data_IF_906113086688
#
_entry.id   IF_906113086688
#
_cell.length_a   1.000
_cell.length_b   1.000
_cell.length_c   1.000
_cell.angle_alpha   90.00
_cell.angle_beta   90.00
_cell.angle_gamma   90.00
#
_symmetry.space_group_name_H-M   'P 1'
#
loop_
_entity.id
_entity.type
_entity.pdbx_description
1 polymer ?
#
# COMPACT_ATOMS: atom_id res chain seq x y z
N UNK A 1 11.41 -21.82 -44.72
CA UNK A 1 10.46 -20.88 -44.17
C UNK A 1 9.89 -20.93 -42.70
N UNK A 2 10.70 -19.95 -42.19
CA UNK A 2 11.04 -19.62 -40.72
C UNK A 2 9.80 -19.01 -40.38
N UNK A 3 8.90 -19.89 -39.41
CA UNK A 3 7.76 -19.20 -38.55
C UNK A 3 8.05 -18.39 -38.24
N UNK A 4 7.39 -17.05 -38.84
CA UNK A 4 7.26 -16.12 -37.79
C UNK A 4 6.39 -16.24 -36.27
N UNK A 5 6.47 -16.72 -35.28
CA UNK A 5 6.10 -16.30 -34.41
C UNK A 5 5.38 -15.34 -33.82
N UNK A 6 4.34 -15.28 -33.85
CA UNK A 6 3.35 -14.20 -33.99
C UNK A 6 3.86 -13.13 -32.51
N UNK A 7 4.04 -12.36 -32.09
CA UNK A 7 4.60 -11.48 -30.94
C UNK A 7 3.02 -11.78 -30.39
N UNK A 8 2.99 -12.31 -29.03
CA UNK A 8 1.54 -12.02 -28.54
C UNK A 8 1.24 -10.12 -28.53
N UNK A 9 -0.19 -10.02 -28.72
CA UNK A 9 -0.83 -8.75 -28.43
C UNK A 9 -0.44 -8.30 -27.22
N UNK A 10 -0.74 -6.90 -27.39
CA UNK A 10 -0.88 -6.45 -26.04
C UNK A 10 -1.82 -6.63 -24.83
N UNK A 11 -3.00 -6.62 -25.61
CA UNK A 11 -3.82 -7.36 -24.31
C UNK A 11 -3.81 -8.95 -24.12
N UNK A 12 -3.14 -10.09 -24.80
CA UNK A 12 -2.73 -11.28 -24.06
C UNK A 12 -1.35 -10.93 -23.30
N UNK A 13 -0.53 -9.70 -23.45
CA UNK A 13 0.47 -9.90 -22.66
C UNK A 13 -0.25 -8.97 -21.27
N UNK A 14 -0.42 -7.95 -20.89
CA UNK A 14 -1.53 -7.62 -20.09
C UNK A 14 -2.85 -8.83 -19.51
N UNK A 15 -3.46 -9.82 -19.99
CA UNK A 15 -4.33 -10.49 -19.51
C UNK A 15 -2.86 -11.74 -18.86
N UNK A 16 -1.72 -12.39 -19.45
CA UNK A 16 -0.76 -12.84 -18.92
C UNK A 16 -0.23 -12.18 -17.80
N UNK A 17 0.12 -11.47 -17.76
CA UNK A 17 0.80 -10.51 -16.72
C UNK A 17 -0.45 -10.04 -15.43
N UNK A 18 -1.68 -10.23 -15.58
CA UNK A 18 -2.97 -10.04 -14.12
C UNK A 18 -3.19 -11.51 -14.06
N UNK A 19 -2.69 -12.64 -15.06
CA UNK A 19 -3.17 -13.69 -14.73
C UNK A 19 -1.54 -14.66 -13.74
N UNK A 20 -0.71 -13.88 -14.08
CA UNK A 20 0.33 -14.50 -13.57
C UNK A 20 0.67 -15.10 -11.76
N UNK A 21 1.32 -15.83 -11.27
CA UNK A 21 1.41 -16.16 -9.96
C UNK A 21 3.07 -16.11 -10.01
N UNK A 22 3.56 -15.69 -9.60
CA UNK A 22 5.13 -15.49 -9.08
C UNK A 22 5.63 -16.47 -8.24
N UNK A 23 6.60 -17.28 -8.75
CA UNK A 23 7.23 -18.39 -7.83
C UNK A 23 7.37 -18.07 -6.32
N UNK A 24 6.71 -18.45 -5.08
CA UNK A 24 7.05 -18.19 -3.82
C UNK A 24 8.40 -18.67 -3.70
N UNK A 25 9.44 -17.30 -3.12
CA UNK A 25 10.76 -17.82 -2.76
C UNK A 25 10.53 -18.75 -1.03
N UNK A 26 11.23 -19.95 -1.53
CA UNK A 26 11.34 -20.61 -0.44
C UNK A 26 12.21 -20.58 0.46
N UNK A 27 12.12 -20.26 1.52
CA UNK A 27 13.08 -19.68 3.20
C UNK A 27 13.21 -21.17 4.26
N UNK A 28 14.40 -21.29 4.28
CA UNK A 28 14.57 -22.33 5.31
C UNK A 28 13.47 -21.99 6.39
N UNK A 29 13.15 -22.92 7.40
CA UNK A 29 12.32 -23.20 8.28
C UNK A 29 12.78 -22.05 9.83
N UNK A 30 13.95 -22.02 9.73
CA UNK A 30 14.44 -21.40 10.77
C UNK A 30 14.27 -19.40 10.47
N UNK A 31 14.10 -19.10 9.34
CA UNK A 31 14.12 -17.94 8.73
C UNK A 31 12.82 -17.70 8.35
N UNK A 32 11.92 -18.66 8.38
CA UNK A 32 10.53 -18.32 8.37
C UNK A 32 9.93 -18.52 9.52
N UNK A 33 10.68 -18.46 10.81
CA UNK A 33 10.02 -18.60 11.96
C UNK A 33 10.52 -17.42 12.59
N UNK A 34 11.99 -16.38 12.36
CA UNK A 34 12.24 -15.42 12.69
C UNK A 34 11.37 -14.36 12.35
N UNK A 35 11.25 -14.72 10.47
CA UNK A 35 10.33 -13.93 10.09
C UNK A 35 8.80 -13.59 11.09
N UNK A 36 8.08 -14.43 11.53
CA UNK A 36 7.06 -14.68 12.07
C UNK A 36 6.92 -13.63 13.17
N UNK A 37 7.95 -14.04 13.74
CA UNK A 37 8.52 -13.12 15.33
C UNK A 37 8.92 -11.59 15.05
N UNK A 38 9.28 -11.52 13.95
CA UNK A 38 9.63 -9.89 13.71
C UNK A 38 7.97 -9.43 13.29
N UNK A 39 7.76 -9.75 12.42
CA UNK A 39 6.09 -9.13 12.23
C UNK A 39 5.20 -9.23 12.58
N UNK A 40 5.20 -10.59 13.73
CA UNK A 40 4.19 -9.98 14.65
C UNK A 40 4.22 -8.66 15.97
N UNK A 41 5.66 -8.86 16.15
CA UNK A 41 6.37 -7.48 16.55
C UNK A 41 6.01 -6.05 16.15
N UNK A 42 6.68 -5.74 14.98
CA UNK A 42 6.62 -4.83 14.58
C UNK A 42 5.06 -4.57 13.57
N UNK A 43 3.99 -5.43 13.69
CA UNK A 43 2.76 -5.11 13.65
C UNK A 43 2.27 -4.57 14.42
N UNK A 44 2.16 -4.93 15.90
CA UNK A 44 2.12 -4.63 17.56
C UNK A 44 2.33 -2.75 17.24
N UNK A 45 3.62 -2.71 16.96
CA UNK A 45 4.06 -1.51 17.60
C UNK A 45 4.10 -0.20 16.36
N UNK A 46 3.92 -0.59 14.66
CA UNK A 46 3.33 -0.28 14.01
C UNK A 46 1.61 0.35 14.27
N UNK A 47 0.72 -0.48 14.57
CA UNK A 47 -0.48 -0.05 14.85
C UNK A 47 -0.62 1.22 16.19
N UNK A 48 0.13 0.51 17.10
CA UNK A 48 0.56 1.75 18.12
C UNK A 48 0.92 2.75 17.38
N UNK A 49 1.68 2.80 16.72
CA UNK A 49 2.35 4.29 16.06
C UNK A 49 1.32 5.23 15.46
N UNK A 50 0.63 4.40 14.61
CA UNK A 50 -0.25 4.81 14.09
C UNK A 50 -1.50 5.47 14.60
N UNK A 51 -1.57 4.64 15.45
CA UNK A 51 -3.16 4.87 16.48
C UNK A 51 -2.55 6.39 17.35
N UNK A 52 -1.25 6.58 17.96
CA UNK A 52 -0.58 7.19 18.56
C UNK A 52 -0.71 8.76 17.48
N UNK A 53 -0.04 8.64 16.08
CA UNK A 53 0.10 9.64 15.44
C UNK A 53 -1.62 10.11 15.05
N UNK A 54 -2.72 9.42 14.93
CA UNK A 54 -3.60 9.98 14.49
C UNK A 54 -5.01 10.39 16.10
N UNK A 55 -4.25 10.41 17.18
CA UNK A 55 -5.02 10.64 18.02
C UNK A 55 -4.26 12.07 18.48
N UNK A 56 -3.43 12.45 17.69
CA UNK A 56 -2.64 14.40 17.89
C UNK A 56 -3.83 15.20 17.04
N UNK A 57 -3.68 16.26 17.20
CA UNK A 57 -4.68 17.37 16.63
C UNK A 57 -3.70 17.52 15.24
N UNK A 58 -4.27 18.05 13.95
CA UNK A 58 -3.81 18.17 12.78
C UNK A 58 -2.81 19.65 13.55
N UNK A 59 -1.49 19.75 12.75
CA UNK A 59 -0.63 20.54 12.73
C UNK A 59 0.44 19.84 13.91
N UNK A 60 -0.12 19.23 15.23
CA UNK A 60 0.69 19.14 16.08
C UNK A 60 1.97 18.86 15.97
N UNK A 61 3.79 18.85 16.22
CA UNK A 61 4.82 18.44 16.55
C UNK A 61 4.80 17.20 16.17
N UNK A 62 3.83 16.18 17.30
CA UNK A 62 3.86 15.16 17.60
C UNK A 62 3.16 14.48 16.85
N UNK A 63 2.16 14.47 15.61
CA UNK A 63 1.60 14.07 14.70
C UNK A 63 3.17 13.66 13.64
N UNK A 64 3.28 14.09 13.45
CA UNK A 64 4.68 14.57 12.33
C UNK A 64 6.20 13.12 13.10
N UNK A 65 6.15 13.16 14.21
CA UNK A 65 7.52 12.58 14.67
C UNK A 65 6.48 10.70 15.02
N UNK A 66 4.94 10.74 15.26
CA UNK A 66 4.47 9.68 15.32
C UNK A 66 4.25 9.01 13.83
N UNK A 67 4.27 9.74 12.95
CA UNK A 67 3.63 9.07 11.41
C UNK A 67 5.11 8.92 11.41
N UNK A 68 6.42 9.69 11.11
CA UNK A 68 7.78 8.90 10.63
C UNK A 68 8.29 7.96 11.37
N UNK A 69 7.86 7.87 12.67
CA UNK A 69 8.25 6.88 13.61
C UNK A 69 7.34 5.49 12.75
N UNK A 70 6.15 5.82 12.49
CA UNK A 70 5.60 4.35 12.19
C UNK A 70 5.96 4.13 10.67
N UNK A 71 6.57 5.10 9.65
CA UNK A 71 7.43 4.74 8.62
C UNK A 71 8.52 4.27 9.10
N UNK A 72 9.08 4.66 9.93
CA UNK A 72 10.57 3.50 10.21
C UNK A 72 10.08 2.50 10.81
N UNK A 73 9.07 1.88 11.70
CA UNK A 73 8.86 0.96 12.13
C UNK A 73 8.82 -0.05 11.03
N UNK A 74 7.40 0.29 10.03
CA UNK A 74 7.40 -0.30 8.89
C UNK A 74 8.31 -0.75 8.07
N UNK A 75 9.18 0.48 7.79
CA UNK A 75 10.18 0.30 6.72
C UNK A 75 11.57 -0.62 7.34
N UNK A 76 12.09 -0.15 8.61
CA UNK A 76 13.27 -1.05 8.76
C UNK A 76 12.45 -2.56 10.02
N UNK A 77 11.67 -2.33 10.39
CA UNK A 77 11.35 -3.66 10.54
C UNK A 77 10.50 -5.12 9.42
N UNK A 78 10.69 -3.84 8.26
CA UNK A 78 10.32 -5.42 6.83
C UNK A 78 11.92 -5.62 6.64
N UNK A 79 12.74 -4.40 6.62
CA UNK A 79 13.75 -5.25 6.48
C UNK A 79 15.07 -5.96 7.74
N UNK A 80 14.69 -5.85 8.41
CA UNK A 80 14.63 -6.84 9.53
C UNK A 80 14.23 -8.33 9.82
N UNK A 81 12.95 -8.23 9.36
CA UNK A 81 12.68 -9.24 8.87
C UNK A 81 13.06 -10.55 7.89
N UNK A 82 13.76 -9.95 6.85
CA UNK A 82 14.41 -11.05 5.84
C UNK A 82 14.43 -10.20 4.53
N UNK A 83 14.98 -10.90 3.40
CA UNK A 83 15.13 -10.33 2.60
C UNK A 83 14.17 -10.12 1.82
N UNK A 84 13.48 -9.30 0.74
CA UNK A 84 12.52 -8.15 0.40
C UNK A 84 12.75 -8.36 -1.25
N UNK A 85 12.01 -8.34 -1.91
CA UNK A 85 12.49 -8.46 -3.45
C UNK A 85 11.62 -7.27 -4.20
N UNK A 86 12.12 -7.04 -5.20
CA UNK A 86 11.27 -5.84 -6.19
C UNK A 86 11.02 -6.43 -7.09
N UNK A 87 10.40 -7.62 -6.83
CA UNK A 87 10.01 -8.29 -8.50
C UNK A 87 10.17 -8.06 -9.90
N UNK A 88 9.24 -7.87 -10.80
CA UNK A 88 10.20 -8.20 -12.23
C UNK A 88 8.51 -8.46 -13.30
N UNK A 89 8.21 -7.77 -14.42
CA UNK A 89 7.41 -8.06 -14.84
C UNK A 89 7.95 -8.57 -16.22
N UNK A 90 7.23 -9.42 -16.97
CA UNK A 90 7.67 -9.75 -18.54
C UNK A 90 6.51 -8.36 -19.47
N UNK A 91 7.50 -8.28 -20.18
CA UNK A 91 6.88 -7.31 -21.09
C UNK A 91 7.36 -7.51 -22.39
N UNK A 92 6.93 -7.61 -23.57
CA UNK A 92 7.69 -7.73 -25.03
C UNK A 92 9.00 -8.63 -25.39
N UNK A 93 8.47 -9.72 -24.22
CA UNK A 93 9.56 -10.67 -23.81
C UNK A 93 10.83 -10.53 -23.19
N UNK A 94 10.70 -9.68 -22.65
CA UNK A 94 11.87 -8.75 -21.64
C UNK A 94 11.45 -8.36 -20.31
N UNK A 95 12.36 -9.38 -19.43
CA UNK A 95 11.67 -9.11 -17.84
C UNK A 95 12.52 -7.76 -17.49
N UNK A 96 11.06 -6.75 -17.30
CA UNK A 96 12.04 -5.48 -16.10
C UNK A 96 11.09 -5.37 -15.16
N UNK A 97 11.98 -4.06 -14.83
CA UNK A 97 11.15 -3.65 -13.39
C UNK A 97 9.49 -3.10 -13.54
N UNK A 98 8.36 -3.70 -12.99
CA UNK A 98 7.15 -3.27 -13.07
C UNK A 98 6.82 -1.70 -12.50
N UNK A 99 7.77 -0.60 -13.21
CA UNK A 99 7.80 0.86 -12.60
C UNK A 99 6.40 1.54 -13.39
N UNK A 100 6.28 1.36 -14.51
CA UNK A 100 4.80 2.06 -15.50
C UNK A 100 4.13 1.12 -14.79
N UNK A 101 3.64 -0.39 -14.67
CA UNK A 101 2.24 -0.57 -14.51
C UNK A 101 1.91 -0.57 -12.79
N UNK A 102 3.03 -0.32 -11.91
CA UNK A 102 2.72 0.52 -10.27
C UNK A 102 2.45 1.62 -10.43
N UNK A 103 2.59 2.62 -11.51
CA UNK A 103 2.49 4.07 -11.73
C UNK A 103 1.02 4.19 -11.96
N UNK A 104 0.72 3.27 -13.63
CA UNK A 104 -0.09 3.30 -14.51
C UNK A 104 -1.81 2.62 -13.20
N UNK A 105 -1.36 1.94 -12.42
CA UNK A 105 -2.27 1.15 -11.59
C UNK A 105 -3.01 2.13 -10.81
N UNK A 106 -1.57 3.24 -10.20
CA UNK A 106 -1.77 4.18 -8.92
C UNK A 106 -2.50 5.09 -9.37
N UNK A 107 -2.24 5.80 -10.31
CA UNK A 107 -3.13 6.64 -10.99
C UNK A 107 -4.80 6.43 -11.23
N UNK A 108 -4.90 5.14 -12.05
CA UNK A 108 -6.16 4.99 -12.33
C UNK A 108 -7.17 4.55 -10.74
N UNK A 109 -6.21 4.35 -9.47
CA UNK A 109 -7.06 4.25 -8.64
C UNK A 109 -6.96 5.36 -8.19
N UNK A 110 -5.96 6.15 -7.84
CA UNK A 110 -6.22 7.46 -7.53
C UNK A 110 -7.53 8.14 -8.15
N UNK A 111 -7.63 8.12 -9.25
CA UNK A 111 -8.83 8.63 -10.22
C UNK A 111 -10.41 8.32 -9.77
N UNK A 112 -10.34 6.56 -9.07
CA UNK A 112 -11.53 6.11 -9.22
C UNK A 112 -11.67 6.91 -7.76
N UNK A 113 -10.68 6.79 -6.63
CA UNK A 113 -10.96 7.91 -5.41
C UNK A 113 -11.56 8.81 -5.43
N UNK A 114 -10.74 9.92 -6.86
CA UNK A 114 -11.41 11.22 -6.76
C UNK A 114 -13.17 10.78 -7.53
N UNK A 115 -13.34 10.48 -8.10
CA UNK A 115 -14.75 10.17 -8.76
C UNK A 115 -15.46 9.54 -7.20
N UNK A 116 -14.78 8.08 -6.55
CA UNK A 116 -15.89 8.31 -5.25
C UNK A 116 -16.29 9.42 -4.55
N UNK A 117 -15.01 10.01 -4.11
CA UNK A 117 -15.10 11.08 -3.77
C UNK A 117 -16.49 12.39 -3.64
N UNK A 118 -16.99 12.67 -5.28
CA UNK A 118 -17.30 13.41 -5.86
C UNK A 118 -18.81 12.72 -5.63
N UNK A 119 -19.01 11.57 -5.49
CA UNK A 119 -20.23 10.97 -4.97
C UNK A 119 -20.45 10.91 -3.73
N UNK A 120 -19.30 10.93 -2.49
CA UNK A 120 -19.61 10.45 -1.43
C UNK A 120 -19.46 10.89 -0.49
N UNK A 121 -19.27 12.86 -0.96
CA UNK A 121 -19.30 14.07 -0.36
C UNK A 121 -20.52 14.59 -0.14
N UNK A 122 -22.10 14.14 -0.90
CA UNK A 122 -23.10 14.64 -1.10
C UNK A 122 -23.60 13.92 0.30
N UNK A 123 -23.18 12.82 0.79
CA UNK A 123 -23.62 12.17 2.09
C UNK A 123 -22.98 12.17 3.33
N UNK A 124 -23.30 12.99 4.02
CA UNK A 124 -23.39 14.07 5.20
C UNK A 124 -22.38 13.12 6.82
N UNK A 125 -22.46 11.89 7.05
CA UNK A 125 -21.77 10.86 7.66
C UNK A 125 -20.55 10.51 6.95
N UNK A 126 -20.71 10.18 5.85
CA UNK A 126 -19.22 9.44 5.06
C UNK A 126 -18.08 10.42 4.84
N UNK A 127 -18.96 12.19 4.41
CA UNK A 127 -18.06 13.33 4.38
C UNK A 127 -17.57 13.88 5.41
N UNK A 128 -17.76 13.44 6.65
CA UNK A 128 -17.39 14.16 8.17
C UNK A 128 -16.33 13.02 8.07
N UNK A 129 -16.01 11.95 8.04
CA UNK A 129 -15.38 10.59 8.15
C UNK A 129 -13.94 11.12 6.94
N UNK A 130 -14.22 11.49 6.21
CA UNK A 130 -13.09 11.59 4.97
C UNK A 130 -12.50 13.50 5.19
N UNK A 131 -13.30 13.98 5.82
CA UNK A 131 -12.65 15.61 6.26
C UNK A 131 -11.96 15.57 7.55
N UNK A 132 -12.68 14.56 8.55
CA UNK A 132 -11.95 14.27 9.87
C UNK A 132 -9.45 13.76 9.22
N UNK A 133 -10.00 13.07 8.34
CA UNK A 133 -8.57 12.80 7.59
C UNK A 133 -8.25 13.81 7.06
N UNK A 134 -8.84 14.44 6.38
CA UNK A 134 -7.86 15.65 5.77
C UNK A 134 -7.82 16.43 6.21
N UNK A 135 -7.75 16.93 7.34
CA UNK A 135 -7.98 18.37 8.01
C UNK A 135 -5.95 17.73 8.64
N UNK A 136 -5.68 17.00 8.54
CA UNK A 136 -4.55 16.70 8.73
C UNK A 136 -3.18 17.55 7.82
N UNK A 137 -4.10 17.92 6.12
CA UNK A 137 -3.59 18.64 5.01
C UNK A 137 -3.72 19.97 5.30
N UNK A 138 -5.10 20.31 5.76
CA UNK A 138 -5.63 21.69 5.99
C UNK A 138 -5.29 22.56 7.36
N UNK A 139 -4.76 21.60 8.37
CA UNK A 139 -4.75 22.31 9.67
C UNK A 139 -3.05 22.38 10.13
N UNK A 140 -2.43 21.70 9.10
CA UNK A 140 -1.21 21.08 9.10
C UNK A 140 -0.13 21.88 8.68
N UNK A 141 1.20 21.64 8.33
CA UNK A 141 2.23 21.73 7.31
C UNK A 141 1.67 20.82 6.42
N UNK A 142 1.21 21.51 5.30
CA UNK A 142 0.24 20.13 3.99
C UNK A 142 1.86 19.85 3.20
N UNK A 143 3.22 20.34 3.13
CA UNK A 143 4.76 19.48 2.27
C UNK A 143 4.64 18.45 3.94
N UNK A 144 5.06 18.86 5.27
CA UNK A 144 5.26 17.90 5.74
C UNK A 144 4.15 16.89 6.35
N UNK A 145 2.88 16.66 6.14
CA UNK A 145 2.23 16.00 5.68
C UNK A 145 2.31 14.94 4.99
N UNK A 146 2.14 15.52 3.64
CA UNK A 146 2.53 14.67 2.29
C UNK A 146 3.86 13.79 2.21
N UNK A 147 4.99 14.54 2.70
CA UNK A 147 6.45 13.79 3.16
C UNK A 147 5.89 12.50 3.86
N UNK A 148 5.41 12.73 5.27
CA UNK A 148 5.47 11.72 6.00
C UNK A 148 4.43 10.76 6.07
N UNK A 149 3.03 11.11 5.03
CA UNK A 149 2.19 10.10 4.09
C UNK A 149 2.70 9.00 3.34
N UNK A 150 3.78 9.71 2.43
CA UNK A 150 4.74 9.44 1.36
C UNK A 150 5.54 8.28 1.55
N UNK A 151 6.20 8.95 2.88
CA UNK A 151 7.26 8.06 3.49
C UNK A 151 6.64 6.45 4.06
N UNK A 152 5.10 6.73 4.69
CA UNK A 152 4.78 5.77 5.60
C UNK A 152 3.87 4.75 4.31
N UNK A 153 3.93 5.54 3.40
CA UNK A 153 3.13 4.38 2.04
C UNK A 153 4.53 3.49 1.62
N UNK A 154 5.33 4.15 1.51
CA UNK A 154 6.72 3.29 1.49
C UNK A 154 6.47 2.13 2.41
N UNK A 155 6.51 2.55 3.74
CA UNK A 155 6.91 1.86 4.61
C UNK A 155 5.75 0.57 4.88
N UNK A 156 4.87 0.85 4.70
CA UNK A 156 3.91 -0.47 4.60
C UNK A 156 3.41 -1.28 4.00
N UNK A 157 4.24 -0.59 2.62
CA UNK A 157 4.39 -1.97 1.22
C UNK A 157 5.42 -2.45 1.86
N UNK A 158 6.59 -2.20 2.38
CA UNK A 158 7.85 -3.12 2.29
C UNK A 158 7.33 -3.97 3.77
N UNK A 159 6.29 -3.44 4.02
CA UNK A 159 5.88 -4.28 6.11
C UNK A 159 4.90 -5.15 5.35
N UNK A 160 3.55 -4.75 4.44
CA UNK A 160 1.89 -5.19 4.58
C UNK A 160 2.71 -6.46 2.82
N UNK A 161 3.23 -6.22 2.29
CA UNK A 161 3.66 -6.89 0.81
C UNK A 161 4.77 -7.55 0.65
N UNK A 162 6.03 -7.11 1.53
CA UNK A 162 7.09 -7.66 1.70
C UNK A 162 7.23 -8.81 2.83
N UNK A 163 7.23 -7.89 3.86
CA UNK A 163 7.30 -8.93 5.13
C UNK A 163 6.32 -10.02 5.75
N UNK A 164 5.12 -9.62 5.58
CA UNK A 164 3.94 -10.03 6.01
C UNK A 164 3.84 -11.01 5.45
N UNK A 165 3.68 -10.87 3.54
CA UNK A 165 3.35 -11.26 2.95
C UNK A 165 3.80 -12.57 2.55
N UNK A 166 5.23 -12.60 2.85
CA UNK A 166 6.52 -13.57 2.74
C UNK A 166 6.41 -14.53 3.97
N UNK A 167 6.11 -13.98 5.15
CA UNK A 167 5.86 -14.89 6.30
C UNK A 167 4.37 -15.44 6.20
N UNK A 168 3.62 -15.16 5.58
CA UNK A 168 2.51 -15.69 5.43
C UNK A 168 2.44 -17.08 4.21
N UNK A 169 3.43 -16.97 3.18
CA UNK A 169 4.01 -17.56 2.28
C UNK A 169 2.46 -18.72 2.10
N UNK A 170 2.04 -19.97 2.28
CA UNK A 170 1.53 -20.68 2.06
C UNK A 170 -0.10 -20.75 2.31
N UNK A 171 -0.20 -19.48 3.06
CA UNK A 171 -1.22 -19.93 4.06
C UNK A 171 -2.34 -18.53 3.25
N UNK A 172 -2.73 -18.51 2.22
CA UNK A 172 -3.63 -17.41 1.06
C UNK A 172 -3.13 -15.68 1.70
N UNK A 173 -1.72 -15.71 1.01
CA UNK A 173 -0.89 -14.06 1.83
C UNK A 173 -1.71 -13.12 1.05
N UNK A 174 -2.68 -13.08 0.34
CA UNK A 174 -3.21 -12.02 -0.70
C UNK A 174 -4.03 -11.64 0.56
N UNK A 175 -4.79 -12.76 0.68
CA UNK A 175 -6.45 -12.50 1.93
C UNK A 175 -6.27 -12.15 2.77
N UNK A 176 -4.91 -12.86 3.70
CA UNK A 176 -4.79 -12.60 5.24
C UNK A 176 -3.99 -11.28 5.37
N UNK A 177 -3.04 -11.03 4.51
CA UNK A 177 -2.52 -9.64 4.36
C UNK A 177 -3.21 -8.53 4.32
N UNK A 178 -4.06 -8.22 3.48
CA UNK A 178 -5.19 -7.82 3.29
C UNK A 178 -6.14 -7.60 4.64
N UNK A 179 -6.31 -8.50 5.11
CA UNK A 179 -7.28 -8.36 6.06
C UNK A 179 -7.07 -8.01 7.53
N UNK A 180 -5.74 -8.63 7.64
CA UNK A 180 -4.88 -7.92 8.39
C UNK A 180 -4.57 -6.52 8.57
N UNK A 181 -4.49 -5.89 7.34
CA UNK A 181 -3.84 -4.58 7.08
C UNK A 181 -5.49 -3.31 7.12
N UNK A 182 -6.40 -4.12 6.86
CA UNK A 182 -7.85 -3.85 7.22
C UNK A 182 -8.28 -3.53 8.82
N UNK A 183 -7.85 -4.21 9.42
CA UNK A 183 -8.04 -4.31 10.63
C UNK A 183 -7.03 -3.43 11.71
N UNK A 184 -5.67 -3.60 11.19
CA UNK A 184 -4.83 -2.59 11.93
C UNK A 184 -5.40 -1.42 11.45
N UNK A 185 -5.89 -0.62 10.48
CA UNK A 185 -5.98 0.53 9.88
C UNK A 185 -7.19 0.64 10.47
N UNK A 186 -8.00 -0.18 10.69
CA UNK A 186 -9.77 0.23 11.45
C UNK A 186 -9.26 0.49 13.06
N UNK A 187 -8.35 -0.48 13.61
CA UNK A 187 -8.43 -0.22 15.19
C UNK A 187 -7.37 0.84 15.68
N UNK A 188 -6.90 1.26 14.64
CA UNK A 188 -5.54 2.30 14.76
C UNK A 188 -6.33 4.10 14.92
N UNK A 189 -7.12 3.85 13.41
CA UNK A 189 -7.43 5.31 13.24
C UNK A 189 -8.92 5.68 13.53
N UNK A 190 -9.43 3.99 14.24
CA UNK A 190 -11.32 4.11 14.57
C UNK A 190 -12.05 4.74 13.15
N UNK A 191 -11.56 4.48 12.19
CA UNK A 191 -12.55 5.34 10.51
C UNK A 191 -12.77 4.74 9.81
N UNK A 192 -14.13 3.56 9.74
CA UNK A 192 -14.26 2.90 8.31
C UNK A 192 -14.20 3.37 6.95
N UNK A 193 -13.75 4.41 6.79
CA UNK A 193 -13.77 5.03 5.21
C UNK A 193 -11.88 5.02 5.34
N UNK A 194 -11.09 5.04 5.80
CA UNK A 194 -9.65 4.40 6.14
C UNK A 194 -9.78 2.99 6.02
N UNK A 195 -10.15 2.01 6.41
CA UNK A 195 -10.16 0.68 6.30
C UNK A 195 -11.01 0.30 5.20
N UNK A 196 -12.02 0.87 4.59
CA UNK A 196 -12.18 0.74 3.31
C UNK A 196 -11.45 1.02 2.14
N UNK A 197 -11.17 2.58 2.15
CA UNK A 197 -9.90 2.16 1.28
C UNK A 197 -8.72 1.60 1.36
N UNK A 198 -8.24 1.06 2.86
CA UNK A 198 -7.29 -0.13 2.87
C UNK A 198 -7.63 -1.26 2.64
N UNK A 199 -8.85 -1.68 2.51
CA UNK A 199 -9.20 -2.78 1.99
C UNK A 199 -8.88 -2.55 0.30
N UNK A 200 -9.66 -1.49 -0.66
CA UNK A 200 -9.59 -1.31 -1.90
C UNK A 200 -7.87 -1.15 -2.18
N UNK A 201 -6.80 -0.72 -1.41
CA UNK A 201 -5.34 -0.14 -1.79
C UNK A 201 -4.46 -1.63 -1.53
N UNK A 202 -5.46 -2.29 -0.49
CA UNK A 202 -4.72 -3.33 -0.07
C UNK A 202 -4.84 -4.49 -0.67
N UNK A 203 -6.13 -4.65 -1.34
CA UNK A 203 -6.32 -5.75 -2.52
C UNK A 203 -5.74 -5.80 -3.75
N UNK A 204 -5.89 -4.39 -4.23
CA UNK A 204 -4.89 -4.41 -5.49
C UNK A 204 -3.55 -4.61 -5.50
N UNK A 205 -2.70 -3.74 -4.38
CA UNK A 205 -1.41 -3.99 -3.81
C UNK A 205 -1.08 -5.43 -3.69
N UNK A 206 -1.96 -6.22 -2.77
CA UNK A 206 -1.27 -7.43 -2.94
C UNK A 206 -1.71 -8.11 -4.55
N UNK A 207 -2.42 -7.76 -5.11
CA UNK A 207 -2.48 -8.79 -6.48
C UNK A 207 -1.44 -8.23 -7.23
N UNK A 208 -0.91 -7.05 -6.93
CA UNK A 208 0.24 -6.90 -7.64
C UNK A 208 1.64 -7.73 -7.20
N UNK A 209 1.62 -7.65 -5.88
CA UNK A 209 2.40 -8.11 -4.98
C UNK A 209 2.68 -10.15 -6.06
N UNK A 210 1.73 -10.37 -5.86
CA UNK A 210 1.43 -11.95 -6.27
C UNK A 210 2.07 -11.88 -8.04
N UNK A 211 1.13 -11.42 -8.67
CA UNK A 211 1.44 -11.03 -10.34
C UNK A 211 3.42 -10.50 -10.63
N UNK A 212 4.02 -10.07 -9.55
CA UNK A 212 5.07 -9.29 -9.65
C UNK A 212 6.01 -10.01 -9.20
N UNK A 213 5.52 -10.86 -8.17
CA UNK A 213 7.00 -11.66 -7.07
C UNK A 213 7.68 -10.33 -6.25
N UNK A 214 7.38 -9.20 -5.85
CA UNK A 214 7.80 -8.40 -5.02
C UNK A 214 7.50 -7.28 -4.83
N UNK A 215 7.84 -5.96 -4.26
CA UNK A 215 7.14 -5.08 -3.92
C UNK A 215 7.19 -3.59 -4.54
N UNK A 216 7.82 -3.57 -5.48
CA UNK A 216 7.84 -2.09 -6.71
C UNK A 216 5.99 -2.00 -6.70
N UNK A 217 6.38 -2.67 -7.21
CA UNK A 217 4.57 -2.28 -7.92
C UNK A 217 3.63 -1.75 -6.87
N UNK A 218 3.68 -2.35 -6.28
CA UNK A 218 2.48 -1.84 -4.54
C UNK A 218 3.42 -0.42 -3.86
N UNK A 219 4.76 -0.26 -4.44
CA UNK A 219 4.88 0.80 -3.30
C UNK A 219 4.61 1.75 -4.43
N UNK A 220 4.95 1.57 -5.67
CA UNK A 220 4.58 2.58 -7.05
C UNK A 220 3.08 3.16 -6.88
N UNK A 221 2.29 2.37 -6.80
CA UNK A 221 0.42 2.04 -7.01
C UNK A 221 0.59 2.86 -5.75
N UNK A 222 0.76 2.89 -4.11
CA UNK A 222 0.65 3.21 -3.09
C UNK A 222 0.90 4.36 -3.13
N UNK A 223 1.97 4.66 -3.47
CA UNK A 223 2.72 6.37 -3.43
C UNK A 223 1.85 7.54 -4.25
N UNK A 224 1.55 7.16 -5.83
CA UNK A 224 1.13 8.07 -6.51
C UNK A 224 -0.56 7.92 -5.56
N UNK A 225 -0.95 6.64 -5.39
CA UNK A 225 -2.12 7.02 -5.16
C UNK A 225 -2.58 7.46 -4.01
N UNK A 226 -1.40 8.19 -3.13
CA UNK A 226 -1.45 8.61 -1.73
C UNK A 226 -1.38 10.08 -2.00
N UNK A 227 -0.36 10.56 -3.52
CA UNK A 227 -0.27 11.77 -4.08
C UNK A 227 -1.47 12.06 -4.14
N UNK A 228 -2.32 11.50 -4.86
CA UNK A 228 -3.26 12.18 -5.98
C UNK A 228 -4.50 12.20 -4.58
N UNK A 229 -4.83 11.60 -3.51
CA UNK A 229 -6.02 11.79 -2.84
C UNK A 229 -5.53 13.07 -2.22
N UNK A 230 -4.09 13.34 -1.70
CA UNK A 230 -3.77 14.33 -0.76
C UNK A 230 -3.72 15.36 -1.44
N UNK A 231 -4.03 16.13 -2.73
CA UNK A 231 -3.75 16.96 -3.55
C UNK A 231 -5.07 17.26 -3.74
N UNK A 232 -5.97 15.76 -4.62
CA UNK A 232 -7.37 16.35 -4.66
C UNK A 232 -8.44 16.10 -3.82
N UNK A 233 -8.29 15.39 -2.89
CA UNK A 233 -9.64 15.14 -1.96
C UNK A 233 -9.93 16.71 -1.48
N UNK A 234 -8.82 17.23 -0.71
CA UNK A 234 -8.81 18.31 -0.04
C UNK A 234 -9.57 19.46 -0.36
N UNK A 235 -9.57 20.01 -1.81
CA UNK A 235 -9.97 20.54 -2.51
C UNK A 235 -11.67 20.45 -2.61
N UNK A 236 -12.11 19.26 -2.81
CA UNK A 236 -13.16 18.46 -3.13
C UNK A 236 -13.82 18.79 -2.04
N UNK A 237 -13.68 18.81 -0.81
CA UNK A 237 -14.30 18.40 0.38
C UNK A 237 -14.16 19.66 1.28
N UNK A 238 -13.44 20.98 0.49
CA UNK A 238 -14.10 22.47 0.87
C UNK A 238 -12.65 22.68 1.90
N UNK A 239 -11.46 21.81 1.95
CA UNK A 239 -10.55 22.36 2.58
C UNK A 239 -9.49 22.91 1.98
#
# INVERSE_FOLDING_TARGET
MTDVSSQPSALEEIRRGIVNVAVPHNEPPGVVLRRRIVVAIVLVLGVASLGLALRRHPGEPAFYWWSLALAGVWGLGAFVSGPLHLGGARWRGRNQRPVVSGTVIGLLLGGVFIVGGLIVREIPVVAELITRLLRYTDQGSWRLTMAVALLAAVGEELFYRGALYTALARHHPLLISTVIYAIATLASSRNPMLAFAAIILGTVCALERRATGGVLAPILTHFVWTLIVLLALPPLFGL
#
